data_IF_636996574303
#
_entry.id   IF_636996574303
#
_cell.length_a   1.000
_cell.length_b   1.000
_cell.length_c   1.000
_cell.angle_alpha   90.00
_cell.angle_beta   90.00
_cell.angle_gamma   90.00
#
_symmetry.space_group_name_H-M   'P 1'
#
loop_
_entity.id
_entity.type
_entity.pdbx_description
1 polymer ?
#
# COMPACT_ATOMS: atom_id res chain seq x y z
N UNK A 1 7.61 20.70 18.90
CA UNK A 1 8.28 20.03 18.48
C UNK A 1 9.21 20.15 17.58
N UNK A 2 11.00 19.70 18.08
CA UNK A 2 11.76 19.90 16.73
C UNK A 2 10.96 18.79 15.71
N UNK A 3 11.21 19.50 14.46
CA UNK A 3 10.94 18.14 13.20
C UNK A 3 12.55 17.60 13.06
N UNK A 4 12.65 16.24 13.11
CA UNK A 4 13.24 15.40 12.62
C UNK A 4 13.66 15.33 11.28
N UNK A 5 14.86 15.75 10.81
CA UNK A 5 15.80 15.72 9.10
C UNK A 5 16.26 14.46 9.00
N UNK A 6 15.84 13.61 8.18
CA UNK A 6 16.13 12.56 8.25
C UNK A 6 16.51 12.51 6.51
N UNK A 7 17.46 11.63 5.69
CA UNK A 7 17.94 11.19 4.31
C UNK A 7 17.12 9.82 4.02
N UNK A 8 16.22 10.13 3.07
CA UNK A 8 15.31 8.56 3.08
C UNK A 8 14.79 9.18 1.43
N UNK A 9 14.45 7.63 0.79
CA UNK A 9 13.89 8.25 -0.53
C UNK A 9 12.39 8.11 -0.52
N UNK A 10 11.55 8.19 -1.54
CA UNK A 10 10.59 8.30 -1.39
C UNK A 10 9.30 7.41 -1.29
N UNK A 11 9.66 6.05 -1.59
CA UNK A 11 8.90 4.72 -0.91
C UNK A 11 9.51 4.62 0.39
N UNK A 12 10.26 4.88 1.28
CA UNK A 12 10.46 4.79 2.17
C UNK A 12 9.54 6.33 2.96
N UNK A 13 9.44 7.08 2.88
CA UNK A 13 9.08 8.38 2.81
C UNK A 13 7.47 8.30 3.25
N UNK A 14 6.83 7.81 2.16
CA UNK A 14 5.85 7.46 2.12
C UNK A 14 5.09 5.83 2.87
N UNK A 15 5.89 4.97 2.79
CA UNK A 15 5.44 3.99 3.53
C UNK A 15 5.63 4.19 5.58
N UNK A 16 6.44 4.96 5.67
CA UNK A 16 6.45 5.80 7.22
C UNK A 16 5.28 6.09 7.87
N UNK A 17 4.14 6.92 6.68
CA UNK A 17 3.27 7.55 6.99
C UNK A 17 1.90 6.56 6.58
N UNK A 18 2.06 5.60 5.68
CA UNK A 18 1.27 4.77 5.59
C UNK A 18 0.82 3.94 6.47
N UNK A 19 2.29 3.29 7.04
CA UNK A 19 2.27 2.53 7.71
C UNK A 19 2.04 2.90 9.12
N UNK A 20 2.52 4.15 9.70
CA UNK A 20 1.68 4.84 10.88
C UNK A 20 -0.12 5.31 11.11
N UNK A 21 -0.63 5.49 10.04
CA UNK A 21 -2.06 5.60 9.60
C UNK A 21 -2.92 4.28 8.99
N UNK A 22 -2.43 2.91 8.91
CA UNK A 22 -3.14 1.70 8.80
C UNK A 22 -2.95 1.16 10.02
N UNK A 23 -4.22 -0.10 9.94
CA UNK A 23 -3.76 -1.08 10.87
C UNK A 23 -4.03 -2.68 10.02
N UNK A 24 -4.49 -2.23 8.59
CA UNK A 24 -3.96 -3.35 8.02
C UNK A 24 -3.71 -3.10 6.75
N UNK A 25 -2.36 -3.69 6.23
CA UNK A 25 -1.79 -3.51 4.92
C UNK A 25 -1.76 -4.69 4.39
N UNK A 26 -2.42 -5.03 2.97
CA UNK A 26 -2.39 -5.30 2.29
C UNK A 26 -1.46 -5.49 0.57
N UNK A 27 -0.54 -6.41 0.77
CA UNK A 27 0.28 -5.87 -0.32
C UNK A 27 0.22 -6.81 -1.33
N UNK A 28 1.11 -6.63 -2.67
CA UNK A 28 1.52 -7.83 -3.65
C UNK A 28 2.97 -6.77 -4.27
N UNK A 29 3.97 -7.64 -4.40
CA UNK A 29 5.48 -6.78 -5.04
C UNK A 29 5.41 -6.72 -6.49
N UNK A 30 5.36 -5.18 -6.85
CA UNK A 30 5.72 -4.51 -8.41
C UNK A 30 6.60 -3.51 -8.21
N UNK A 31 7.47 -3.55 -9.31
CA UNK A 31 8.38 -2.69 -8.88
C UNK A 31 7.70 -1.16 -9.75
N UNK A 32 7.85 -0.43 -9.28
CA UNK A 32 8.99 0.21 -8.11
C UNK A 32 8.30 0.47 -6.96
N UNK A 33 7.20 0.36 -6.70
CA UNK A 33 6.45 0.29 -5.08
C UNK A 33 6.94 -1.22 -4.17
N UNK A 34 7.06 -1.95 -4.25
CA UNK A 34 7.99 -3.09 -3.79
C UNK A 34 8.53 -2.52 -1.73
N UNK A 35 9.30 -1.56 -2.13
CA UNK A 35 9.61 -0.85 -1.50
C UNK A 35 9.09 -0.63 -0.49
N UNK A 36 8.08 -0.40 -0.46
CA UNK A 36 7.03 0.25 0.87
C UNK A 36 6.40 -1.01 1.32
N UNK A 37 6.07 -2.08 0.11
CA UNK A 37 5.71 -3.07 1.22
C UNK A 37 6.88 -4.25 2.34
N UNK A 38 7.91 -3.73 1.26
CA UNK A 38 8.88 -4.51 1.97
C UNK A 38 9.14 -3.34 3.62
N UNK A 39 9.31 -2.58 3.36
CA UNK A 39 9.39 -1.53 4.63
C UNK A 39 8.07 -1.65 5.77
N UNK A 40 7.12 -1.69 5.03
CA UNK A 40 5.66 -2.08 6.12
C UNK A 40 5.77 -3.43 7.15
N UNK A 41 6.38 -4.67 5.80
CA UNK A 41 6.66 -5.85 6.73
C UNK A 41 7.85 -6.30 7.77
N UNK A 42 8.99 -5.36 7.16
CA UNK A 42 10.20 -5.09 8.11
C UNK A 42 9.44 -4.59 9.41
N UNK A 43 9.24 -3.27 9.13
CA UNK A 43 8.60 -2.79 10.85
C UNK A 43 7.36 -3.45 11.69
N UNK A 44 6.51 -4.35 11.09
CA UNK A 44 5.67 -5.41 11.49
C UNK A 44 6.39 -6.37 12.25
N UNK A 45 7.38 -7.12 11.59
CA UNK A 45 8.75 -7.84 12.05
C UNK A 45 9.28 -7.69 13.41
N UNK A 46 9.68 -6.06 13.57
CA UNK A 46 9.52 -5.44 14.87
C UNK A 46 8.96 -4.68 15.81
N UNK A 47 7.31 -5.35 15.55
CA UNK A 47 6.59 -4.89 16.00
C UNK A 47 6.24 -3.33 16.69
N UNK A 48 6.79 -2.50 15.39
CA UNK A 48 6.83 -1.14 15.14
C UNK A 48 5.15 -0.96 15.47
N UNK A 49 4.83 -0.43 16.32
CA UNK A 49 3.08 0.61 16.57
C UNK A 49 2.77 1.88 15.70
N UNK A 50 1.40 1.78 14.92
CA UNK A 50 1.14 2.54 14.30
C UNK A 50 0.74 3.94 15.21
N UNK A 51 0.15 4.87 14.92
CA UNK A 51 -0.52 6.46 15.55
C UNK A 51 -1.55 5.96 16.83
N UNK A 52 -2.33 4.74 16.64
CA UNK A 52 -3.32 3.73 17.68
C UNK A 52 -2.84 3.09 18.57
N UNK A 53 -1.36 2.76 18.73
CA UNK A 53 -0.49 1.54 19.45
C UNK A 53 -0.63 0.34 19.26
N UNK A 54 -1.02 0.16 18.14
CA UNK A 54 -1.12 -1.42 17.39
C UNK A 54 -0.43 -1.46 17.12
N UNK A 55 -0.08 -2.76 16.36
CA UNK A 55 0.81 -3.05 15.10
C UNK A 55 0.14 -3.43 14.25
N UNK A 56 0.17 -2.69 13.13
CA UNK A 56 -0.35 -3.06 11.67
C UNK A 56 -0.57 -4.37 11.25
N UNK A 57 -1.33 -4.81 10.70
CA UNK A 57 -1.20 -6.49 9.98
C UNK A 57 -1.05 -6.45 9.12
N UNK A 58 0.48 -6.62 8.34
CA UNK A 58 0.95 -6.79 7.00
C UNK A 58 0.56 -8.33 6.39
N UNK A 59 0.12 -8.26 4.91
CA UNK A 59 0.00 -9.25 4.71
C UNK A 59 0.25 -9.46 3.11
N UNK A 60 1.04 -10.80 2.51
CA UNK A 60 0.88 -10.42 1.13
C UNK A 60 0.20 -11.37 0.45
N UNK A 61 -0.41 -10.48 -0.34
CA UNK A 61 -1.68 -11.73 -1.38
C UNK A 61 -0.82 -12.72 -2.19
N UNK A 62 -2.14 -13.33 -2.88
CA UNK A 62 -1.65 -13.95 -4.44
C UNK A 62 -1.37 -13.20 -5.84
N UNK A 63 -1.91 -11.90 -5.72
CA UNK A 63 -2.11 -11.35 -6.83
C UNK A 63 -2.21 -9.67 -6.30
N UNK A 64 -2.16 -8.65 -7.34
CA UNK A 64 -2.61 -7.26 -6.42
C UNK A 64 -4.44 -7.18 -6.45
N UNK A 65 -5.23 -7.95 -7.83
CA UNK A 65 -6.50 -8.01 -7.47
C UNK A 65 -6.73 -8.73 -6.25
N UNK A 66 -6.15 -9.69 -5.63
CA UNK A 66 -6.28 -9.91 -4.22
C UNK A 66 -6.12 -8.90 -3.34
N UNK A 67 -5.12 -8.63 -3.40
CA UNK A 67 -4.62 -6.88 -2.18
C UNK A 67 -6.02 -6.47 -1.98
N UNK A 68 -6.42 -6.08 -3.16
CA UNK A 68 -7.16 -5.02 -3.17
C UNK A 68 -8.73 -6.01 -2.84
N UNK A 69 -8.87 -7.00 -3.31
CA UNK A 69 -10.39 -7.62 -2.66
C UNK A 69 -10.09 -7.90 -0.84
N UNK A 70 -8.31 -8.01 -0.48
CA UNK A 70 -8.00 -7.50 1.00
C UNK A 70 -8.50 -6.57 1.69
N UNK A 71 -7.96 -5.48 0.84
CA UNK A 71 -8.15 -4.02 1.39
C UNK A 71 -9.98 -3.46 1.56
N UNK A 72 -10.21 -4.21 0.42
CA UNK A 72 -11.92 -3.48 0.54
C UNK A 72 -12.42 -4.97 1.95
N UNK A 73 -12.37 -5.90 1.67
CA UNK A 73 -12.84 -6.51 2.86
C UNK A 73 -12.40 -6.17 4.22
N UNK A 74 -11.12 -6.14 4.45
CA UNK A 74 -10.89 -4.70 5.74
C UNK A 74 -11.30 -3.86 5.88
N UNK A 75 -11.52 -2.85 4.70
CA UNK A 75 -12.03 -1.53 5.28
C UNK A 75 -13.74 -1.82 5.46
N UNK A 76 -14.52 -2.71 5.14
CA UNK A 76 -15.60 -2.88 5.11
C UNK A 76 -16.25 -3.56 6.73
N UNK A 77 -14.97 -4.16 7.39
CA UNK A 77 -14.71 -4.27 8.81
C UNK A 77 -14.64 -3.38 9.70
N UNK A 78 -14.25 -2.16 9.33
CA UNK A 78 -14.29 -0.73 10.25
C UNK A 78 -12.66 -0.59 10.18
N UNK A 79 -11.69 -1.29 9.47
CA UNK A 79 -10.29 -1.40 9.67
C UNK A 79 -9.72 0.02 8.83
N UNK A 80 -8.93 0.69 9.37
CA UNK A 80 -8.16 1.65 8.73
C UNK A 80 -7.05 0.75 7.62
N UNK A 81 -7.00 0.77 6.05
CA UNK A 81 -6.45 -0.24 5.51
C UNK A 81 -6.08 0.50 3.95
N UNK A 82 -4.35 0.42 4.01
CA UNK A 82 -3.60 0.85 3.10
C UNK A 82 -3.46 -0.46 2.14
N UNK A 83 -2.96 0.16 0.50
CA UNK A 83 -1.90 -0.87 -0.06
C UNK A 83 -0.69 -0.18 -0.88
N UNK A 84 0.34 -0.46 -1.45
CA UNK A 84 1.11 0.22 -2.34
C UNK A 84 1.39 -0.79 -3.54
N UNK A 85 1.10 -0.10 -4.83
CA UNK A 85 1.11 -0.67 -6.17
C UNK A 85 1.62 0.19 -7.38
N UNK A 86 1.82 -0.47 -8.83
CA UNK A 86 2.22 0.22 -9.68
C UNK A 86 1.24 -0.25 -11.36
N UNK A 87 1.50 0.24 -11.73
CA UNK A 87 1.30 -0.24 -13.50
C UNK A 87 -0.16 -0.90 -13.59
N UNK A 88 0.85 -2.09 -13.68
CA UNK A 88 -0.49 -3.22 -14.29
C UNK A 88 -0.85 -3.75 -12.86
N UNK A 89 0.12 -3.88 -11.80
CA UNK A 89 -1.13 -4.16 -10.33
C UNK A 89 -2.18 -3.04 -9.74
N UNK A 90 -2.20 -2.00 -10.29
CA UNK A 90 -3.36 -1.05 -10.24
C UNK A 90 -4.54 -1.09 -11.42
N UNK A 91 -4.05 -1.46 -12.47
CA UNK A 91 -5.05 -2.12 -13.06
C UNK A 91 -5.67 -3.04 -12.75
N UNK A 92 -5.38 -4.43 -12.32
CA UNK A 92 -5.92 -5.25 -11.50
C UNK A 92 -7.11 -5.24 -10.05
N UNK A 93 -6.22 -3.20 -9.63
CA UNK A 93 -7.45 -3.30 -8.41
C UNK A 93 -8.58 -2.51 -8.91
N UNK A 94 -8.76 -2.22 -9.94
CA UNK A 94 -10.02 -1.12 -10.47
C UNK A 94 -11.25 -1.57 -10.05
N UNK A 95 -11.29 -3.13 -10.66
CA UNK A 95 -12.96 -3.65 -10.07
C UNK A 95 -13.16 -3.35 -8.64
N UNK A 96 -12.58 -3.37 -7.77
CA UNK A 96 -12.52 -3.35 -6.22
C UNK A 96 -12.60 -1.82 -5.88
N UNK A 97 -11.98 -1.28 -6.82
CA UNK A 97 -11.27 0.46 -6.32
C UNK A 97 -12.81 1.16 -6.72
N UNK A 98 -13.60 0.78 -7.99
CA UNK A 98 -15.36 0.65 -7.79
C UNK A 98 -16.13 0.10 -6.93
N UNK A 99 -15.93 -0.53 -5.91
CA UNK A 99 -16.44 -1.00 -4.62
C UNK A 99 -16.03 -0.21 -3.63
N UNK A 100 -14.87 -0.36 -3.71
CA UNK A 100 -14.37 0.68 -2.20
C UNK A 100 -15.21 2.41 -1.99
N UNK A 101 -14.68 2.86 -3.40
CA UNK A 101 -15.33 4.24 -3.81
C UNK A 101 -17.36 4.16 -3.18
N UNK A 102 -17.82 3.46 -4.15
CA UNK A 102 -19.40 3.04 -4.00
C UNK A 102 -19.69 2.68 -2.70
N UNK A 103 -19.09 2.38 -2.20
CA UNK A 103 -18.96 2.07 -0.21
C UNK A 103 -18.88 2.75 0.36
N UNK A 104 -18.09 4.33 -0.16
CA UNK A 104 -17.71 5.04 0.68
C UNK A 104 -17.06 4.96 2.06
N UNK A 105 -15.85 4.28 1.97
CA UNK A 105 -14.56 3.62 2.41
C UNK A 105 -13.53 4.95 2.51
N UNK A 106 -13.17 4.74 3.72
CA UNK A 106 -11.86 5.52 4.05
C UNK A 106 -10.45 4.86 3.58
N UNK A 107 -10.22 4.59 2.32
CA UNK A 107 -8.76 4.08 1.68
C UNK A 107 -7.91 5.02 1.19
N UNK A 108 -6.70 4.63 1.03
CA UNK A 108 -5.35 4.93 0.64
C UNK A 108 -4.49 4.16 -0.24
N UNK A 109 -4.47 4.35 -1.51
CA UNK A 109 -2.99 3.55 -2.48
C UNK A 109 -2.61 4.47 -2.85
N UNK A 110 -1.19 3.99 -2.31
CA UNK A 110 -0.08 4.72 -2.41
C UNK A 110 0.76 3.83 -3.83
N UNK A 111 0.75 4.77 -4.91
CA UNK A 111 1.24 4.21 -6.39
C UNK A 111 2.00 5.15 -6.97
N UNK A 112 3.29 4.23 -6.73
CA UNK A 112 4.37 4.63 -7.23
C UNK A 112 4.53 4.50 -9.38
N UNK A 113 3.57 5.82 -9.51
CA UNK A 113 3.50 5.87 -10.75
C UNK A 113 4.71 5.32 -11.75
N UNK A 114 3.77 4.45 -13.10
CA UNK A 114 4.93 3.39 -13.65
C UNK A 114 4.16 3.39 -14.89
N UNK A 115 4.89 3.36 -16.19
CA UNK A 115 4.01 3.03 -17.37
C UNK A 115 3.35 2.08 -17.31
N UNK A 116 2.28 1.98 -18.48
CA UNK A 116 1.49 0.96 -18.60
C UNK A 116 2.40 0.03 -19.85
N UNK A 117 2.30 -1.27 -19.70
CA UNK A 117 2.75 -2.41 -20.78
C UNK A 117 1.84 -2.26 -22.43
N UNK A 118 2.52 -1.26 -22.93
CA UNK A 118 1.48 -1.52 -24.48
C UNK A 118 2.37 -2.25 -25.37
N UNK A 119 3.09 -1.36 -26.21
CA UNK A 119 4.09 -2.10 -27.46
C UNK A 119 5.38 -2.70 -26.37
N UNK A 120 5.41 -2.80 -25.22
CA UNK A 120 6.73 -3.25 -24.43
C UNK A 120 6.74 -2.71 -22.93
N UNK A 121 7.09 -3.41 -21.92
CA UNK A 121 7.07 -3.34 -20.64
C UNK A 121 8.11 -2.06 -20.27
N UNK A 122 7.75 -1.62 -18.92
CA UNK A 122 8.69 -0.52 -18.98
C UNK A 122 8.04 -0.60 -17.23
N UNK A 123 9.65 -0.78 -16.69
CA UNK A 123 9.66 -0.11 -15.31
C UNK A 123 9.78 1.15 -14.63
N UNK A 124 10.20 2.08 -15.42
CA UNK A 124 10.10 3.77 -14.98
C UNK A 124 8.71 4.16 -15.12
N UNK A 125 8.89 5.10 -14.39
CA UNK A 125 7.82 6.38 -14.40
C UNK A 125 7.05 7.03 -15.37
N UNK A 126 6.34 7.36 -15.49
CA UNK A 126 5.48 8.27 -16.58
C UNK A 126 5.22 9.57 -15.73
#
# INVERSE_FOLDING_TARGET
MKREIVTIDGNQATADVAYRLSEVIAIYPITPSSPMGEHADAWNAINRTNIWGTVPGVTEMQAEGGAAGAVHGALTTGALTTTFTASQGLLLMIPNMFKIAGELTAAVFHVSSRSVAAQALSIFGD
#
